data_IF_662226347756
#
_entry.id   IF_662226347756
#
_cell.length_a   1.000
_cell.length_b   1.000
_cell.length_c   1.000
_cell.angle_alpha   90.00
_cell.angle_beta   90.00
_cell.angle_gamma   90.00
#
_symmetry.space_group_name_H-M   'P 1'
#
loop_
_entity.id
_entity.type
_entity.pdbx_description
1 polymer ?
#
# COMPACT_ATOMS: atom_id res chain seq x y z
N UNK A 1 74.48 37.07 14.64
CA UNK A 1 75.43 36.09 15.58
C UNK A 1 74.40 34.90 15.75
N UNK A 2 75.43 33.72 15.56
CA UNK A 2 76.28 32.92 14.82
C UNK A 2 75.51 31.79 14.35
N UNK A 3 75.97 31.64 13.40
CA UNK A 3 76.00 29.99 12.88
C UNK A 3 76.62 28.95 13.25
N UNK A 4 76.47 27.59 13.59
CA UNK A 4 77.69 26.52 13.57
C UNK A 4 77.22 25.27 13.11
N UNK A 5 78.21 24.07 12.35
CA UNK A 5 77.76 23.79 11.51
C UNK A 5 78.08 22.01 11.35
N UNK A 6 78.03 21.59 10.34
CA UNK A 6 78.92 20.49 9.13
C UNK A 6 79.34 19.49 10.36
N UNK A 7 78.96 18.53 9.48
CA UNK A 7 80.11 16.67 9.77
C UNK A 7 79.45 16.43 8.38
N UNK A 8 80.25 16.26 6.98
CA UNK A 8 81.28 15.25 6.60
C UNK A 8 80.74 13.75 6.79
N UNK A 9 80.87 12.90 6.29
CA UNK A 9 80.79 12.80 5.11
C UNK A 9 81.33 11.14 4.54
N UNK A 10 81.07 10.44 3.89
CA UNK A 10 81.69 9.11 2.93
C UNK A 10 81.34 9.50 2.03
N UNK A 11 82.82 8.88 0.83
CA UNK A 11 82.27 8.60 -0.60
C UNK A 11 82.16 7.27 -1.74
N UNK A 12 82.35 6.98 -2.46
CA UNK A 12 81.51 6.05 -3.10
C UNK A 12 82.10 5.06 -3.63
N UNK A 13 81.66 3.84 -3.77
CA UNK A 13 82.23 2.79 -4.19
C UNK A 13 81.32 1.07 -4.23
N UNK A 14 80.87 1.33 -6.04
CA UNK A 14 81.00 -0.53 -6.06
C UNK A 14 79.31 -0.96 -6.28
N UNK A 15 79.03 -1.25 -7.94
CA UNK A 15 77.81 -2.54 -8.02
C UNK A 15 77.93 -3.39 -8.10
N UNK A 16 77.13 -4.84 -7.25
CA UNK A 16 77.07 -5.70 -8.38
C UNK A 16 76.00 -6.25 -7.75
N UNK A 17 75.35 -7.26 -9.11
CA UNK A 17 74.01 -8.24 -9.43
C UNK A 17 72.55 -7.66 -9.24
N UNK A 18 73.00 -8.07 -10.38
CA UNK A 18 71.57 -7.84 -11.43
C UNK A 18 71.33 -9.53 -11.33
N UNK A 19 70.51 -9.50 -10.39
CA UNK A 19 69.61 -11.19 -10.55
C UNK A 19 68.73 -11.20 -12.25
N UNK A 20 69.15 -12.24 -12.96
CA UNK A 20 68.10 -12.24 -14.35
C UNK A 20 66.86 -13.11 -13.24
N UNK A 21 65.79 -12.61 -13.26
CA UNK A 21 64.53 -13.07 -12.72
C UNK A 21 64.15 -13.53 -14.01
N UNK A 22 64.45 -14.63 -14.44
CA UNK A 22 63.62 -15.43 -15.86
C UNK A 22 61.79 -15.59 -15.35
N UNK A 23 61.18 -14.45 -15.98
CA UNK A 23 59.98 -14.88 -16.11
C UNK A 23 59.72 -16.56 -16.30
N UNK A 24 58.91 -17.06 -15.04
CA UNK A 24 58.63 -17.96 -15.36
C UNK A 24 57.37 -18.44 -16.46
N UNK A 25 57.47 -19.42 -17.54
CA UNK A 25 57.33 -19.63 -18.88
C UNK A 25 55.42 -19.30 -18.63
N UNK A 26 54.53 -18.67 -19.21
CA UNK A 26 53.37 -18.55 -19.28
C UNK A 26 52.66 -19.87 -19.02
N UNK A 27 52.26 -20.29 -18.19
CA UNK A 27 51.13 -21.40 -17.99
C UNK A 27 50.54 -21.09 -19.21
N UNK A 28 50.65 -21.58 -20.64
CA UNK A 28 49.28 -22.04 -21.30
C UNK A 28 48.01 -22.74 -20.54
N UNK A 29 47.59 -21.78 -19.70
CA UNK A 29 46.02 -22.72 -19.04
C UNK A 29 44.99 -22.44 -20.76
N UNK A 30 44.70 -24.29 -21.46
CA UNK A 30 44.29 -24.00 -22.29
C UNK A 30 42.68 -22.61 -21.75
N UNK A 31 42.67 -22.16 -22.67
CA UNK A 31 41.48 -21.17 -22.44
C UNK A 31 39.98 -21.74 -22.16
N UNK A 32 39.49 -21.68 -21.17
CA UNK A 32 37.81 -21.63 -21.42
C UNK A 32 37.53 -20.80 -21.42
N UNK A 33 37.35 -19.87 -22.00
CA UNK A 33 36.63 -18.66 -21.91
C UNK A 33 35.72 -18.70 -21.40
N UNK A 34 34.96 -18.63 -20.10
CA UNK A 34 34.07 -17.87 -19.57
C UNK A 34 33.42 -19.18 -18.51
N UNK A 35 33.42 -18.54 -17.34
CA UNK A 35 32.54 -19.41 -16.37
C UNK A 35 32.40 -18.67 -14.82
N UNK A 36 33.43 -17.74 -14.80
CA UNK A 36 33.20 -16.94 -13.42
C UNK A 36 32.78 -15.90 -13.70
N UNK A 37 32.36 -14.93 -14.93
CA UNK A 37 31.52 -13.79 -14.91
C UNK A 37 29.62 -14.56 -15.70
N UNK A 38 29.32 -15.45 -15.54
CA UNK A 38 28.49 -15.87 -15.65
C UNK A 38 27.06 -16.66 -14.41
N UNK A 39 27.79 -16.04 -13.61
CA UNK A 39 26.33 -16.27 -12.36
C UNK A 39 25.34 -14.76 -13.07
N UNK A 40 25.05 -14.38 -13.96
CA UNK A 40 24.26 -13.91 -14.54
C UNK A 40 23.07 -14.97 -14.81
N UNK A 41 22.55 -15.12 -13.63
CA UNK A 41 21.26 -16.18 -13.48
C UNK A 41 20.66 -16.03 -15.12
N UNK A 42 20.82 -17.02 -16.07
CA UNK A 42 20.07 -17.01 -16.80
C UNK A 42 18.87 -17.61 -16.71
N UNK A 43 17.50 -17.00 -16.42
CA UNK A 43 16.54 -17.13 -16.18
C UNK A 43 15.44 -17.47 -17.95
N UNK A 44 16.39 -18.44 -18.60
CA UNK A 44 15.92 -18.59 -19.62
C UNK A 44 14.39 -19.42 -19.79
N UNK A 45 14.58 -20.57 -18.43
CA UNK A 45 12.91 -21.55 -18.66
C UNK A 45 11.88 -20.54 -17.77
N UNK A 46 11.01 -20.22 -18.50
CA UNK A 46 9.44 -19.71 -18.03
C UNK A 46 8.67 -20.34 -16.92
N UNK A 47 9.21 -21.52 -17.07
CA UNK A 47 8.90 -22.59 -15.78
C UNK A 47 9.43 -22.24 -14.65
N UNK A 48 9.75 -21.53 -13.89
CA UNK A 48 10.61 -21.13 -13.35
C UNK A 48 10.68 -19.53 -12.78
N UNK A 49 10.07 -18.96 -13.37
CA UNK A 49 9.60 -17.58 -12.98
C UNK A 49 8.37 -17.34 -12.34
N UNK A 50 8.85 -17.42 -11.10
CA UNK A 50 7.53 -17.28 -9.38
C UNK A 50 6.99 -15.82 -10.09
N UNK A 51 5.75 -15.75 -9.65
CA UNK A 51 5.21 -14.94 -10.09
C UNK A 51 6.08 -13.63 -9.45
N UNK A 52 6.52 -12.72 -9.75
CA UNK A 52 7.05 -11.38 -8.40
C UNK A 52 5.93 -11.04 -7.86
N UNK A 53 4.26 -10.45 -8.11
CA UNK A 53 3.13 -10.84 -7.41
C UNK A 53 2.53 -11.88 -6.88
N UNK A 54 3.30 -13.10 -6.40
CA UNK A 54 2.49 -14.22 -5.58
C UNK A 54 2.38 -14.34 -4.38
N UNK A 55 1.37 -14.55 -3.66
CA UNK A 55 0.81 -14.25 -2.87
C UNK A 55 2.30 -15.39 -1.44
N UNK A 56 2.46 -14.76 -0.48
CA UNK A 56 3.05 -15.59 0.77
C UNK A 56 4.07 -15.48 1.19
N UNK A 57 4.56 -15.64 2.05
CA UNK A 57 5.72 -15.34 3.09
C UNK A 57 6.92 -15.34 2.26
N UNK A 58 7.20 -16.64 1.66
CA UNK A 58 8.59 -17.28 1.31
C UNK A 58 9.67 -17.04 0.25
N UNK A 59 9.12 -16.13 -0.53
CA UNK A 59 10.26 -14.89 -1.59
C UNK A 59 10.26 -13.75 -1.31
N UNK A 60 11.75 -13.47 -1.28
CA UNK A 60 12.54 -12.16 -1.25
C UNK A 60 12.17 -11.26 0.02
N UNK A 61 13.30 -10.17 0.08
CA UNK A 61 13.25 -9.55 1.27
C UNK A 61 12.20 -8.77 1.25
N UNK A 62 11.59 -8.17 2.58
CA UNK A 62 9.89 -7.26 2.77
C UNK A 62 11.39 -5.61 2.59
N UNK A 63 11.62 -4.42 2.07
CA UNK A 63 12.42 -3.71 2.49
C UNK A 63 11.43 -2.49 3.12
N UNK A 64 12.09 -1.65 3.99
CA UNK A 64 11.39 -0.32 4.67
C UNK A 64 12.05 0.43 3.40
N UNK A 65 10.98 1.95 2.83
CA UNK A 65 11.39 3.04 1.68
C UNK A 65 12.96 3.63 1.69
N UNK A 66 13.27 3.64 3.19
CA UNK A 66 14.89 4.51 3.06
C UNK A 66 16.20 3.26 2.48
N UNK A 67 15.61 1.95 3.05
CA UNK A 67 16.52 0.88 2.68
C UNK A 67 16.48 0.97 1.24
N UNK A 68 15.53 0.72 0.45
CA UNK A 68 15.22 0.70 -0.66
C UNK A 68 15.43 1.52 -1.78
N UNK A 69 15.36 3.13 -1.01
CA UNK A 69 16.39 4.29 -1.99
C UNK A 69 17.88 3.96 -1.68
N UNK A 70 18.15 3.19 -0.46
CA UNK A 70 20.13 2.79 -0.13
C UNK A 70 20.45 2.04 -1.18
N UNK A 71 19.48 1.04 -1.53
CA UNK A 71 20.06 -0.38 -2.45
C UNK A 71 20.11 -0.36 -3.81
N UNK A 72 19.19 0.67 -4.47
CA UNK A 72 19.03 1.32 -5.56
C UNK A 72 17.82 0.40 -5.87
N UNK A 73 16.75 0.01 -5.09
CA UNK A 73 15.62 -0.96 -6.02
C UNK A 73 14.73 -0.69 -6.51
N UNK A 74 14.67 -0.73 -7.74
CA UNK A 74 13.37 -0.50 -8.62
C UNK A 74 12.06 -0.88 -8.14
N UNK A 75 11.18 -0.25 -7.31
CA UNK A 75 9.91 -0.58 -6.95
C UNK A 75 9.05 -0.35 -7.99
N UNK A 76 8.60 -1.70 -8.79
CA UNK A 76 7.74 -1.83 -9.30
C UNK A 76 5.98 -1.88 -8.71
N UNK A 77 5.08 -1.39 -9.36
CA UNK A 77 3.75 -1.11 -9.04
C UNK A 77 3.14 -2.84 -9.11
N UNK A 78 1.83 -3.70 -8.13
CA UNK A 78 1.10 -4.56 -8.62
C UNK A 78 0.48 -4.08 -10.11
N UNK A 79 0.21 -4.57 -11.27
CA UNK A 79 -0.57 -4.38 -12.24
C UNK A 79 -1.77 -3.63 -11.70
N UNK A 80 -2.36 -4.87 -10.97
CA UNK A 80 -3.89 -4.63 -10.19
C UNK A 80 -4.50 -3.04 -9.93
N UNK A 81 -3.29 -3.00 -9.56
CA UNK A 81 -3.30 -1.34 -8.93
C UNK A 81 -3.05 -0.46 -9.79
N UNK A 82 -2.43 -0.40 -10.85
CA UNK A 82 -1.93 0.35 -12.12
C UNK A 82 -2.94 0.71 -12.58
N UNK A 83 -3.09 1.95 -13.59
CA UNK A 83 -3.87 2.43 -14.06
C UNK A 83 -4.80 1.10 -14.95
N UNK A 84 -5.98 1.48 -15.60
CA UNK A 84 -6.27 0.40 -16.63
C UNK A 84 -5.66 0.69 -18.06
N UNK A 85 -4.99 -0.52 -18.70
CA UNK A 85 -4.33 0.12 -20.14
C UNK A 85 -5.29 -0.04 -20.84
N UNK A 86 -5.12 0.74 -22.41
CA UNK A 86 -6.18 0.42 -23.15
C UNK A 86 -6.48 -1.01 -23.68
N UNK A 87 -5.82 -1.88 -23.49
CA UNK A 87 -6.06 -3.41 -24.12
C UNK A 87 -6.23 -4.10 -23.53
N UNK A 88 -6.52 -4.07 -21.60
CA UNK A 88 -6.86 -5.11 -20.99
C UNK A 88 -7.92 -5.27 -20.08
N UNK A 89 -8.93 -5.98 -20.34
CA UNK A 89 -10.10 -5.88 -19.63
C UNK A 89 -9.79 -6.53 -18.02
N UNK A 90 -8.92 -6.22 -17.60
CA UNK A 90 -8.31 -6.62 -16.30
C UNK A 90 -7.61 -5.54 -15.21
N UNK A 91 -8.80 -5.29 -14.59
CA UNK A 91 -8.37 -3.69 -14.06
C UNK A 91 -9.74 -3.88 -12.52
N UNK A 92 -9.34 -2.65 -11.78
CA UNK A 92 -10.10 -2.44 -10.25
C UNK A 92 -11.20 -1.50 -10.89
N UNK A 93 -12.20 -1.54 -10.91
CA UNK A 93 -13.45 -0.86 -11.23
C UNK A 93 -14.11 -0.18 -9.46
N UNK A 94 -13.80 1.02 -9.15
CA UNK A 94 -13.84 1.26 -7.73
C UNK A 94 -14.18 2.83 -7.64
N UNK A 95 -15.58 3.21 -7.31
CA UNK A 95 -15.65 4.54 -7.14
C UNK A 95 -15.42 4.69 -5.29
N UNK A 96 -14.44 5.32 -5.30
CA UNK A 96 -14.47 6.04 -3.97
C UNK A 96 -15.11 6.40 -3.03
N UNK A 97 -16.11 6.85 -3.36
CA UNK A 97 -17.21 7.51 -2.33
C UNK A 97 -18.30 6.22 -2.10
N UNK A 98 -17.57 5.24 -2.43
CA UNK A 98 -18.32 3.84 -1.40
C UNK A 98 -17.21 3.38 -0.90
N UNK A 99 -17.07 2.12 0.19
CA UNK A 99 -15.95 1.67 0.37
C UNK A 99 -15.54 0.36 -0.43
N UNK A 100 -14.70 -0.05 -0.15
CA UNK A 100 -13.96 -0.99 -1.11
C UNK A 100 -14.44 -2.71 -0.91
N UNK A 101 -15.79 -2.31 -0.27
CA UNK A 101 -16.71 -3.70 -0.77
C UNK A 101 -17.44 -3.50 -1.95
N UNK A 102 -17.42 -2.26 -2.56
CA UNK A 102 -18.10 -1.62 -3.91
C UNK A 102 -16.94 -2.00 -5.00
N UNK A 103 -15.48 -2.19 -4.67
CA UNK A 103 -14.80 -2.74 -6.09
C UNK A 103 -15.02 -4.13 -6.40
N UNK A 104 -14.57 -3.78 -7.82
CA UNK A 104 -14.74 -5.31 -8.35
C UNK A 104 -13.61 -5.30 -9.09
N UNK A 105 -13.39 -6.65 -10.00
CA UNK A 105 -12.15 -6.74 -10.60
C UNK A 105 -13.16 -6.78 -12.11
N UNK A 106 -13.15 -6.49 -13.04
CA UNK A 106 -13.47 -6.70 -14.51
C UNK A 106 -13.52 -8.15 -14.80
N UNK A 107 -12.51 -8.75 -14.57
CA UNK A 107 -12.70 -10.02 -14.64
C UNK A 107 -13.75 -11.15 -14.05
N UNK A 108 -13.83 -10.51 -12.88
CA UNK A 108 -14.97 -11.55 -12.33
C UNK A 108 -16.19 -10.92 -12.38
N UNK A 109 -17.43 -11.93 -12.79
CA UNK A 109 -18.38 -12.24 -12.86
C UNK A 109 -19.42 -11.47 -11.86
N UNK A 110 -18.79 -11.52 -10.14
CA UNK A 110 -18.85 -11.21 -9.28
C UNK A 110 -18.61 -9.92 -8.98
N UNK A 111 -19.44 -9.14 -8.37
CA UNK A 111 -18.96 -7.82 -7.62
C UNK A 111 -18.46 -8.08 -6.39
N UNK A 112 -16.87 -8.86 -6.74
CA UNK A 112 -16.13 -8.65 -5.30
C UNK A 112 -14.61 -8.83 -5.79
N UNK A 113 -13.44 -8.65 -5.19
CA UNK A 113 -12.56 -8.40 -6.07
C UNK A 113 -11.48 -9.15 -4.36
N UNK A 114 -11.99 -10.67 -4.58
CA UNK A 114 -11.04 -11.30 -3.62
C UNK A 114 -9.51 -11.63 -4.47
N UNK A 115 -9.82 -12.32 -5.23
CA UNK A 115 -8.30 -12.72 -5.59
C UNK A 115 -7.47 -11.13 -6.01
N UNK A 116 -6.24 -11.17 -5.62
CA UNK A 116 -5.17 -10.62 -5.32
C UNK A 116 -5.20 -9.45 -4.03
N UNK A 117 -6.55 -9.41 -3.55
CA UNK A 117 -6.04 -8.31 -2.48
C UNK A 117 -5.24 -9.22 -1.29
N UNK A 118 -4.69 -10.07 -1.39
CA UNK A 118 -3.67 -10.14 -0.45
C UNK A 118 -2.50 -10.44 -1.46
N UNK A 119 -2.55 -9.88 -2.94
CA UNK A 119 -0.85 -9.79 -3.26
C UNK A 119 -0.12 -8.68 -2.91
N UNK A 120 1.32 -8.90 -3.47
CA UNK A 120 1.74 -7.34 -2.70
C UNK A 120 1.56 -6.56 -3.45
N UNK A 121 1.57 -5.53 -3.13
CA UNK A 121 0.93 -4.26 -3.77
C UNK A 121 2.57 -3.55 -4.08
N UNK A 122 3.78 -4.08 -4.02
CA UNK A 122 4.93 -3.93 -5.29
C UNK A 122 6.05 -4.44 -5.27
N UNK A 123 7.01 -4.75 -6.12
CA UNK A 123 7.69 -5.50 -6.22
C UNK A 123 9.28 -5.03 -6.62
N UNK A 124 10.23 -5.10 -5.61
CA UNK A 124 10.18 -5.29 -4.30
C UNK A 124 9.32 -5.29 -3.19
N UNK A 125 8.95 -6.65 -2.13
CA UNK A 125 7.93 -6.21 -1.32
C UNK A 125 8.43 -4.74 -0.18
N UNK A 126 7.27 -3.72 -0.17
CA UNK A 126 7.95 -2.89 0.67
C UNK A 126 6.99 -2.30 1.75
N UNK A 127 7.28 -2.30 2.99
CA UNK A 127 6.38 -1.96 4.61
C UNK A 127 5.92 -0.51 4.49
N UNK A 128 6.08 -0.08 3.63
CA UNK A 128 5.18 1.70 3.33
C UNK A 128 5.33 1.95 2.16
N UNK A 129 3.95 2.86 1.73
CA UNK A 129 3.46 3.20 0.65
C UNK A 129 3.05 4.28 1.10
N UNK A 130 3.55 5.35 0.00
CA UNK A 130 2.76 6.87 0.20
C UNK A 130 2.06 7.28 -0.97
N UNK A 131 1.01 7.68 -0.64
CA UNK A 131 -0.13 7.98 -1.67
C UNK A 131 -0.49 9.82 -1.95
N UNK A 132 -0.11 10.07 -3.39
CA UNK A 132 -0.96 11.24 -3.37
C UNK A 132 -1.28 11.67 -4.29
N UNK A 133 -2.10 12.79 -4.79
CA UNK A 133 -2.57 13.16 -5.95
C UNK A 133 -3.03 14.25 -6.45
N UNK A 134 -3.54 14.83 -7.60
CA UNK A 134 -3.61 16.18 -8.18
C UNK A 134 -5.01 16.73 -7.57
N UNK A 135 -6.06 15.78 -7.63
CA UNK A 135 -6.98 16.70 -6.55
C UNK A 135 -7.53 17.01 -5.41
N UNK A 136 -6.45 16.79 -4.48
CA UNK A 136 -6.05 16.76 -3.04
C UNK A 136 -4.77 16.99 -2.53
N UNK A 137 -4.36 17.72 -1.85
CA UNK A 137 -3.26 17.93 -1.29
C UNK A 137 -2.56 16.94 -0.06
N UNK A 138 -3.43 16.21 0.22
CA UNK A 138 -3.43 15.50 1.30
C UNK A 138 -2.17 14.07 0.79
N UNK A 139 -1.68 13.73 1.52
CA UNK A 139 -0.43 12.64 1.44
C UNK A 139 -1.44 11.49 2.19
N UNK A 140 -1.57 10.23 1.89
CA UNK A 140 -1.90 8.87 2.25
C UNK A 140 -0.81 8.25 2.76
N UNK A 141 -0.55 7.46 3.96
CA UNK A 141 -0.21 6.72 4.49
C UNK A 141 -0.68 5.29 4.60
N UNK A 142 0.37 4.66 3.75
CA UNK A 142 -0.15 2.88 3.95
C UNK A 142 1.22 2.30 4.70
N UNK A 143 0.53 1.35 5.38
CA UNK A 143 2.06 0.60 6.89
C UNK A 143 1.36 -0.90 6.12
N UNK A 144 2.38 -1.57 5.87
CA UNK A 144 2.04 -3.38 6.03
C UNK A 144 1.38 -3.61 7.40
N UNK A 145 0.23 -4.03 7.59
CA UNK A 145 -0.14 -4.93 8.84
C UNK A 145 0.72 -5.78 9.25
N UNK A 146 1.22 -6.73 7.90
CA UNK A 146 1.90 -7.24 8.19
C UNK A 146 3.63 -7.43 7.88
N UNK A 147 4.72 -6.81 8.53
CA UNK A 147 5.81 -6.10 7.95
C UNK A 147 6.65 -7.75 7.23
N UNK A 148 6.43 -8.94 7.84
CA UNK A 148 6.66 -9.94 6.75
C UNK A 148 6.38 -10.39 5.32
N UNK A 149 4.63 -9.95 5.13
CA UNK A 149 4.21 -9.91 3.71
C UNK A 149 4.73 -8.62 2.81
N UNK A 150 4.64 -7.57 3.79
CA UNK A 150 4.93 -5.82 3.07
C UNK A 150 3.58 -5.55 2.73
N UNK A 151 3.29 -4.51 1.89
CA UNK A 151 1.90 -3.69 2.12
C UNK A 151 1.00 -4.57 0.79
N UNK A 152 -0.02 -4.65 1.19
CA UNK A 152 -0.74 -5.83 0.04
C UNK A 152 -2.04 -4.59 -0.77
N UNK A 153 -2.04 -5.38 -2.16
CA UNK A 153 -3.07 -4.55 -3.13
C UNK A 153 -4.37 -4.07 -2.12
N UNK A 154 -4.48 -5.08 -1.15
CA UNK A 154 -6.51 -4.73 -0.40
C UNK A 154 -5.97 -3.72 0.99
N UNK A 155 -4.44 -3.41 1.13
CA UNK A 155 -4.36 -2.49 2.38
C UNK A 155 -4.27 -1.07 1.84
N UNK A 156 -3.83 -1.35 0.48
CA UNK A 156 -3.99 -0.08 -0.55
C UNK A 156 -5.31 0.53 -0.40
N UNK A 157 -6.03 0.06 -1.41
CA UNK A 157 -7.69 0.45 -1.54
C UNK A 157 -8.26 0.67 -0.19
N UNK A 158 -8.23 -0.19 1.29
CA UNK A 158 -8.63 -0.13 2.51
C UNK A 158 -8.07 1.45 2.84
N UNK A 159 -6.44 1.63 2.92
CA UNK A 159 -6.58 2.83 3.36
C UNK A 159 -6.85 3.94 2.52
N UNK A 160 -6.91 3.94 1.67
CA UNK A 160 -7.46 4.91 1.00
C UNK A 160 -9.03 5.18 0.92
N UNK A 161 -9.97 4.36 1.17
CA UNK A 161 -11.13 4.52 1.27
C UNK A 161 -11.26 4.72 2.66
N UNK A 162 -10.36 4.24 4.11
CA UNK A 162 -10.42 4.76 5.57
C UNK A 162 -10.58 6.74 5.09
N UNK A 163 -9.50 6.70 4.67
CA UNK A 163 -8.67 8.08 4.43
C UNK A 163 -9.47 8.69 4.01
N UNK A 164 -10.47 8.51 2.65
CA UNK A 164 -11.19 9.35 2.17
C UNK A 164 -13.03 9.68 3.02
N UNK A 165 -13.24 8.56 3.50
CA UNK A 165 -14.34 8.51 4.78
C UNK A 165 -13.82 9.37 5.89
N UNK A 166 -12.58 10.04 6.00
CA UNK A 166 -11.77 11.44 7.68
C UNK A 166 -12.90 12.82 6.93
N UNK A 167 -12.70 13.45 7.77
CA UNK A 167 -13.37 14.88 7.49
C UNK A 167 -12.23 15.35 7.23
N UNK A 168 -12.83 16.85 7.00
CA UNK A 168 -11.67 17.96 6.27
C UNK A 168 -11.64 18.73 7.19
N UNK A 169 -10.46 19.17 7.63
CA UNK A 169 -9.60 20.29 9.03
C UNK A 169 -10.34 21.51 8.32
N UNK A 170 -11.19 22.33 8.78
CA UNK A 170 -11.73 23.56 8.40
C UNK A 170 -10.29 24.58 8.52
N UNK A 171 -9.49 24.18 8.60
CA UNK A 171 -8.03 25.23 8.10
C UNK A 171 -7.91 24.77 7.17
N UNK A 172 -8.07 23.53 6.48
CA UNK A 172 -7.73 23.03 4.74
C UNK A 172 -8.24 23.37 4.17
N UNK A 173 -9.88 23.77 3.99
CA UNK A 173 -10.64 24.27 3.70
C UNK A 173 -11.06 25.90 3.78
N UNK A 174 -11.15 26.23 4.79
CA UNK A 174 -10.87 28.05 4.33
C UNK A 174 -9.82 29.00 3.27
N UNK A 175 -9.16 28.30 3.45
CA UNK A 175 -7.92 29.26 2.30
C UNK A 175 -8.55 28.92 1.45
N UNK A 176 -9.14 28.20 0.88
CA UNK A 176 -9.85 27.73 -0.52
C UNK A 176 -10.38 29.19 -0.91
N UNK A 177 -10.19 28.79 -2.87
CA UNK A 177 -10.92 30.04 -3.45
C UNK A 177 -12.38 29.95 -3.54
N UNK A 178 -13.40 30.90 -3.68
CA UNK A 178 -14.92 30.76 -3.25
C UNK A 178 -15.41 29.75 -4.42
N UNK A 179 -14.27 29.74 -5.82
CA UNK A 179 -15.10 28.85 -6.84
C UNK A 179 -14.58 27.60 -6.41
N UNK A 180 -13.53 26.82 -5.75
CA UNK A 180 -13.48 25.49 -5.29
C UNK A 180 -14.18 25.43 -4.07
N UNK A 181 -14.84 25.85 -3.05
CA UNK A 181 -15.49 25.82 -2.28
C UNK A 181 -16.94 25.15 -2.77
N UNK A 182 -17.22 26.50 -3.61
CA UNK A 182 -18.38 25.57 -4.17
C UNK A 182 -18.48 24.43 -5.09
N UNK A 183 -17.31 24.24 -6.02
CA UNK A 183 -17.52 22.42 -6.34
C UNK A 183 -17.28 21.46 -5.02
N UNK A 184 -16.79 22.08 -3.67
CA UNK A 184 -16.69 20.94 -2.94
C UNK A 184 -18.28 20.54 -1.86
N UNK A 185 -18.76 21.95 -2.26
CA UNK A 185 -20.25 22.15 -1.61
C UNK A 185 -21.11 21.20 -2.27
N UNK A 186 -21.43 21.68 -3.96
CA UNK A 186 -21.89 20.35 -4.96
C UNK A 186 -21.78 19.25 -4.61
N UNK A 187 -20.44 18.80 -4.41
CA UNK A 187 -20.64 17.24 -4.15
C UNK A 187 -20.59 16.70 -2.81
N UNK A 188 -20.49 17.48 -1.42
CA UNK A 188 -21.17 17.46 -0.60
C UNK A 188 -22.04 17.48 -0.01
N UNK A 189 -23.38 18.32 -0.90
CA UNK A 189 -25.10 17.98 -0.98
C UNK A 189 -25.26 16.60 -2.12
N UNK A 190 -24.63 16.44 -3.25
CA UNK A 190 -24.74 15.66 -3.92
C UNK A 190 -24.72 14.09 -3.08
N UNK A 191 -23.25 13.95 -2.60
CA UNK A 191 -23.41 12.77 -2.27
C UNK A 191 -23.90 12.80 -1.08
N UNK A 192 -24.75 13.07 -0.20
CA UNK A 192 -25.71 12.78 0.76
C UNK A 192 -27.21 12.97 0.24
N UNK A 193 -27.37 13.10 -1.04
CA UNK A 193 -28.57 13.33 -2.18
C UNK A 193 -28.65 11.65 -1.48
N UNK A 194 -30.25 11.44 -2.34
CA UNK A 194 -31.27 9.89 -2.50
C UNK A 194 -30.29 9.58 -4.19
N UNK A 195 -30.02 10.47 -4.62
CA UNK A 195 -29.27 9.77 -6.29
C UNK A 195 -28.72 8.49 -5.50
N UNK A 196 -29.19 7.72 -6.66
CA UNK A 196 -28.37 6.41 -6.76
C UNK A 196 -26.82 5.98 -7.15
N UNK A 197 -26.22 6.77 -7.67
CA UNK A 197 -24.59 6.97 -7.34
C UNK A 197 -23.87 7.97 -5.88
N UNK A 198 -24.95 7.98 -5.28
CA UNK A 198 -24.19 9.02 -4.22
C UNK A 198 -24.56 8.25 -3.01
N UNK A 199 -23.79 7.88 -2.12
CA UNK A 199 -23.61 7.34 -0.42
C UNK A 199 -25.16 7.54 0.33
N UNK A 200 -25.13 8.82 0.15
CA UNK A 200 -26.57 9.25 0.65
C UNK A 200 -26.41 9.46 1.79
N UNK A 201 -27.07 9.27 2.58
CA UNK A 201 -27.52 10.09 4.34
C UNK A 201 -26.41 9.16 5.27
N UNK A 202 -26.15 8.14 5.21
CA UNK A 202 -24.89 7.46 6.23
C UNK A 202 -23.47 8.11 5.83
N UNK A 203 -22.99 9.04 5.00
CA UNK A 203 -21.85 10.07 5.66
C UNK A 203 -21.78 10.89 6.74
N UNK A 204 -23.14 11.01 7.29
CA UNK A 204 -23.43 12.12 8.15
C UNK A 204 -23.04 13.54 7.76
N UNK A 205 -23.08 14.51 8.77
CA UNK A 205 -23.59 16.20 8.25
C UNK A 205 -21.96 16.79 8.42
N UNK A 206 -21.09 15.87 8.37
CA UNK A 206 -19.35 16.46 8.12
C UNK A 206 -18.91 16.72 7.02
N UNK A 207 -18.65 17.31 6.71
CA UNK A 207 -17.42 17.59 5.07
C UNK A 207 -16.72 16.58 5.43
N UNK A 208 -16.60 15.49 4.37
CA UNK A 208 -15.76 14.29 4.07
C UNK A 208 -14.70 14.63 3.00
N UNK A 209 -13.40 14.06 3.21
CA UNK A 209 -12.48 13.99 2.11
C UNK A 209 -12.62 13.61 0.67
N UNK A 210 -13.78 12.40 0.23
CA UNK A 210 -14.41 12.35 -0.57
C UNK A 210 -15.32 13.05 -1.30
N UNK A 211 -15.87 14.47 -0.43
CA UNK A 211 -16.37 15.54 -1.10
C UNK A 211 -15.85 16.33 -1.62
N UNK A 212 -14.25 16.08 -1.48
CA UNK A 212 -13.40 17.06 -2.69
C UNK A 212 -12.99 16.41 -3.42
N UNK A 213 -13.36 15.20 -3.78
CA UNK A 213 -12.78 14.58 -5.13
C UNK A 213 -13.97 14.75 -6.48
N UNK A 214 -14.96 15.67 -5.98
CA UNK A 214 -15.48 16.24 -6.91
C UNK A 214 -16.04 15.26 -8.11
N UNK A 215 -15.90 15.74 -9.12
CA UNK A 215 -16.61 14.56 -10.28
C UNK A 215 -15.09 13.58 -10.32
N UNK A 216 -14.12 13.90 -9.92
CA UNK A 216 -13.23 12.74 -9.91
C UNK A 216 -13.17 11.70 -9.17
N UNK A 217 -14.17 11.41 -8.81
CA UNK A 217 -14.64 9.99 -7.39
C UNK A 217 -14.13 8.71 -8.24
N UNK A 218 -13.93 8.32 -9.09
CA UNK A 218 -13.96 6.72 -9.65
C UNK A 218 -11.59 6.50 -9.53
N UNK A 219 -11.53 5.42 -8.90
CA UNK A 219 -10.36 5.13 -8.98
C UNK A 219 -10.00 4.89 -9.89
N UNK A 220 -8.70 5.47 -10.64
CA UNK A 220 -7.57 5.66 -12.05
C UNK A 220 -6.50 4.72 -11.95
N UNK A 221 -6.25 3.65 -10.87
CA UNK A 221 -4.98 3.52 -10.78
C UNK A 221 -3.83 4.73 -10.02
N UNK A 222 -2.83 4.03 -9.65
CA UNK A 222 -1.54 4.25 -8.85
C UNK A 222 -0.55 4.12 -10.26
N UNK A 223 0.18 5.48 -9.80
CA UNK A 223 1.44 5.55 -10.90
C UNK A 223 2.81 5.99 -10.63
N UNK A 224 3.74 5.39 -11.07
CA UNK A 224 5.28 6.17 -10.43
C UNK A 224 5.21 7.47 -10.96
N UNK A 225 5.52 8.94 -10.26
CA UNK A 225 5.48 9.95 -10.77
C UNK A 225 6.51 10.61 -10.03
N UNK A 226 8.06 10.38 -10.23
CA UNK A 226 9.24 11.18 -9.70
C UNK A 226 9.28 12.78 -9.79
N UNK A 227 8.69 13.35 -10.65
CA UNK A 227 8.09 14.72 -10.98
C UNK A 227 6.93 15.44 -10.17
N UNK A 228 5.74 14.63 -10.41
CA UNK A 228 5.22 15.26 -9.32
C UNK A 228 5.63 15.08 -7.70
N UNK A 229 5.79 13.77 -7.72
CA UNK A 229 6.66 13.35 -6.39
C UNK A 229 7.39 14.72 -5.84
N UNK A 230 8.53 15.23 -6.41
CA UNK A 230 9.08 16.27 -6.27
C UNK A 230 8.74 17.48 -6.07
N UNK A 231 7.79 18.06 -7.06
CA UNK A 231 6.80 18.92 -7.21
C UNK A 231 6.08 19.36 -5.46
N UNK A 232 5.52 17.94 -5.36
CA UNK A 232 4.26 18.02 -3.93
C UNK A 232 5.11 17.94 -3.00
N UNK A 233 5.97 17.15 -2.43
CA UNK A 233 6.85 16.86 -1.49
C UNK A 233 7.92 17.40 -1.57
N UNK A 234 9.09 18.50 -2.71
CA UNK A 234 10.22 19.31 -2.93
C UNK A 234 11.08 18.46 -2.57
N UNK A 235 10.72 16.62 -2.59
CA UNK A 235 12.13 15.88 -3.02
C UNK A 235 11.38 14.92 -3.63
N UNK A 236 12.16 13.94 -3.87
CA UNK A 236 12.17 12.48 -4.30
C UNK A 236 11.69 11.31 -3.24
N UNK A 237 10.66 11.13 -2.93
CA UNK A 237 10.90 10.25 -1.75
C UNK A 237 10.08 8.74 -2.50
N UNK A 238 11.03 7.79 -1.74
CA UNK A 238 10.91 6.46 -2.01
C UNK A 238 9.54 6.20 -1.75
N UNK A 239 9.31 5.01 -2.70
CA UNK A 239 7.72 4.44 -2.69
C UNK A 239 6.59 5.46 -2.40
N UNK A 240 6.62 6.46 -3.37
CA UNK A 240 5.23 7.45 -3.06
C UNK A 240 5.00 7.23 -4.61
N UNK A 241 3.39 7.13 -5.19
CA UNK A 241 2.95 7.24 -5.76
C UNK A 241 1.73 8.40 -6.01
N UNK A 242 1.91 8.62 -7.74
CA UNK A 242 0.24 9.03 -7.53
C UNK A 242 -1.20 8.48 -7.80
N UNK A 243 -2.16 8.97 -7.56
CA UNK A 243 -2.98 8.11 -6.97
C UNK A 243 -3.89 9.24 -8.70
N UNK A 244 -4.30 8.37 -9.89
CA UNK A 244 -5.46 8.83 -10.57
C UNK A 244 -6.74 8.85 -10.28
N UNK A 245 -7.24 10.14 -10.01
CA UNK A 245 -8.39 10.28 -9.86
C UNK A 245 -9.22 10.49 -11.31
N UNK A 246 -9.97 9.50 -12.17
CA UNK A 246 -11.16 10.03 -13.34
C UNK A 246 -12.58 10.09 -12.70
N UNK A 247 -12.93 10.63 -14.09
CA UNK A 247 -14.66 11.01 -14.00
C UNK A 247 -15.23 9.75 -13.64
N UNK A 248 -16.33 10.28 -12.78
CA UNK A 248 -17.37 9.19 -12.64
C UNK A 248 -17.98 8.66 -13.73
N UNK A 249 -18.48 7.53 -14.28
CA UNK A 249 -19.16 6.90 -14.56
C UNK A 249 -20.81 6.74 -14.61
N UNK A 250 -21.56 7.01 -15.19
CA UNK A 250 -23.30 6.92 -14.96
C UNK A 250 -23.54 5.23 -14.79
N UNK A 251 -23.76 5.48 -13.56
CA UNK A 251 -24.11 3.67 -12.79
C UNK A 251 -24.79 3.10 -13.96
N UNK A 252 -24.65 2.18 -14.00
CA UNK A 252 -26.07 0.58 -14.80
C UNK A 252 -26.74 0.68 -14.30
N UNK A 253 -28.44 0.18 -14.85
CA UNK A 253 -29.39 -0.22 -13.83
C UNK A 253 -29.22 -1.22 -13.08
N UNK A 254 -28.41 -2.25 -13.66
CA UNK A 254 -28.21 -3.51 -12.69
C UNK A 254 -27.23 -3.33 -11.45
N UNK A 255 -26.46 -2.53 -11.78
CA UNK A 255 -25.37 -1.67 -10.80
C UNK A 255 -26.33 -1.12 -9.45
N UNK A 256 -27.01 -0.34 -10.18
CA UNK A 256 -27.87 0.35 -9.36
C UNK A 256 -28.72 -0.18 -8.24
N UNK A 257 -29.10 -1.78 -8.83
CA UNK A 257 -30.49 -2.59 -7.82
C UNK A 257 -29.33 -3.29 -7.23
N UNK A 258 -28.27 -3.90 -7.93
CA UNK A 258 -27.50 -4.16 -6.48
C UNK A 258 -26.72 -3.54 -5.79
N UNK A 259 -26.55 -2.44 -5.87
CA UNK A 259 -25.85 -1.19 -5.09
C UNK A 259 -27.35 -1.47 -3.27
N UNK A 260 -28.70 -0.86 -4.44
CA UNK A 260 -29.65 -1.15 -2.83
C UNK A 260 -29.83 -2.39 -2.53
N UNK A 261 -29.40 -3.47 -2.86
CA UNK A 261 -30.11 -4.77 -2.17
C UNK A 261 -28.73 -4.95 -1.48
N UNK A 262 -27.68 -4.35 -1.61
CA UNK A 262 -26.73 -4.37 -0.33
C UNK A 262 -26.44 -3.42 0.77
N UNK A 263 -27.02 -2.18 0.79
CA UNK A 263 -27.74 -0.97 1.54
C UNK A 263 -28.68 -1.74 2.23
N UNK A 264 -29.66 -2.12 1.56
CA UNK A 264 -30.81 -3.04 2.49
C UNK A 264 -30.37 -3.90 3.35
N UNK A 265 -29.71 -5.01 3.07
CA UNK A 265 -28.97 -6.28 3.76
C UNK A 265 -27.12 -6.13 4.78
N UNK A 266 -27.42 -4.66 5.09
CA UNK A 266 -25.99 -4.70 5.89
C UNK A 266 -25.35 -5.82 6.59
N UNK A 267 -26.40 -6.86 6.95
CA UNK A 267 -25.89 -7.73 8.01
C UNK A 267 -24.98 -9.67 7.60
N UNK A 268 -24.73 -9.38 6.20
CA UNK A 268 -24.08 -11.02 6.31
C UNK A 268 -22.58 -10.39 5.96
N UNK A 269 -21.94 -9.36 5.75
CA UNK A 269 -19.89 -9.49 5.61
C UNK A 269 -19.46 -8.91 7.01
N UNK A 270 -19.83 -8.77 8.03
CA UNK A 270 -19.07 -8.14 9.62
C UNK A 270 -19.00 -9.40 10.09
N UNK A 271 -19.16 -10.97 10.07
CA UNK A 271 -19.24 -12.15 10.78
C UNK A 271 -17.85 -12.74 10.79
N UNK A 272 -16.87 -12.09 10.11
CA UNK A 272 -15.51 -13.05 9.83
C UNK A 272 -14.41 -12.79 10.46
N UNK A 273 -14.46 -11.41 11.41
CA UNK A 273 -13.35 -10.95 12.52
C UNK A 273 -12.56 -10.96 13.27
N UNK A 274 -14.17 -11.20 14.19
CA UNK A 274 -14.02 -11.57 15.71
C UNK A 274 -14.43 -13.37 16.33
N UNK A 275 -13.46 -14.26 15.86
CA UNK A 275 -13.65 -15.25 16.79
C UNK A 275 -12.26 -15.93 16.82
N UNK A 276 -11.84 -15.55 17.98
CA UNK A 276 -10.54 -16.13 18.68
C UNK A 276 -10.51 -15.23 19.81
N UNK A 277 -11.23 -15.63 21.08
CA UNK A 277 -11.25 -15.42 22.33
C UNK A 277 -12.53 -16.65 22.90
N UNK A 278 -11.17 -17.71 23.24
CA UNK A 278 -12.06 -18.79 23.92
C UNK A 278 -12.13 -18.71 25.56
N UNK A 279 -13.25 -19.05 26.27
CA UNK A 279 -13.09 -19.10 27.18
C UNK A 279 -13.01 -20.52 27.83
N UNK A 280 -11.94 -20.69 28.42
CA UNK A 280 -11.80 -22.17 29.58
C UNK A 280 -12.96 -22.00 30.43
N UNK A 281 -13.87 -23.01 30.85
CA UNK A 281 -14.30 -23.13 31.67
C UNK A 281 -14.41 -24.97 32.03
N UNK A 282 -14.42 -24.93 33.34
CA UNK A 282 -14.09 -26.15 34.17
C UNK A 282 -15.37 -26.80 34.68
N UNK A 283 -15.57 -28.00 34.03
CA UNK A 283 -16.76 -28.81 34.88
C UNK A 283 -15.89 -29.44 36.36
N UNK A 284 -16.78 -28.91 36.87
CA UNK A 284 -17.52 -30.38 38.10
C UNK A 284 -18.56 -29.67 38.36
N UNK A 285 -19.74 -31.33 38.94
CA UNK A 285 -20.68 -31.37 39.41
C UNK A 285 -20.74 -31.41 40.53
N UNK A 286 -21.22 -31.01 41.50
CA UNK A 286 -22.29 -31.71 42.36
C UNK A 286 -23.21 -30.99 43.60
N UNK A 287 -24.44 -31.64 43.67
CA UNK A 287 -25.65 -31.15 44.00
C UNK A 287 -25.65 -30.89 45.67
N UNK A 288 -25.93 -30.44 46.49
CA UNK A 288 -27.05 -30.91 47.63
C UNK A 288 -27.52 -29.46 48.04
N UNK A 289 -29.02 -30.04 48.42
CA UNK A 289 -29.93 -29.39 49.61
C UNK A 289 -29.72 -28.29 50.68
N UNK A 290 -30.26 -27.44 50.75
CA UNK A 290 -31.16 -27.29 51.67
C UNK A 290 -32.32 -26.03 51.96
N UNK A 291 -33.96 -26.81 52.21
CA UNK A 291 -34.84 -25.97 52.56
C UNK A 291 -34.83 -24.71 53.38
N UNK A 292 -35.81 -23.87 53.15
CA UNK A 292 -36.43 -23.18 54.34
C UNK A 292 -37.13 -21.44 54.45
N UNK A 293 -38.59 -22.20 54.48
CA UNK A 293 -39.62 -20.83 54.65
C UNK A 293 -39.73 -19.80 54.46
N UNK A 294 -40.77 -19.29 53.48
CA UNK A 294 -41.85 -18.30 54.32
C UNK A 294 -41.62 -16.90 54.99
N UNK A 295 -42.18 -15.98 54.70
CA UNK A 295 -42.81 -14.80 55.37
C UNK A 295 -43.20 -13.65 54.55
N UNK A 296 -44.40 -13.72 53.69
CA UNK A 296 -45.39 -13.00 54.41
C UNK A 296 -44.71 -11.06 54.84
N UNK A 297 -46.06 -10.12 54.84
CA UNK A 297 -46.25 -8.97 54.94
C UNK A 297 -45.98 -7.85 54.02
N UNK A 298 -46.74 -6.87 52.91
CA UNK A 298 -47.55 -6.33 53.75
C UNK A 298 -47.07 -4.81 53.35
N UNK A 299 -48.49 -4.14 53.21
CA UNK A 299 -48.19 -2.32 53.43
C UNK A 299 -47.99 -1.80 51.74
N UNK A 300 -49.28 -1.67 51.38
CA UNK A 300 -49.82 -0.38 51.12
C UNK A 300 -49.16 1.15 51.36
N UNK A 301 -49.72 2.22 50.35
CA UNK A 301 -50.03 3.46 50.29
C UNK A 301 -48.77 4.13 50.16
N UNK A 302 -48.71 5.01 48.89
CA UNK A 302 -49.40 6.38 48.37
C UNK A 302 -49.38 6.93 47.39
#
# INVERSE_FOLDING_TARGET
MSPHPAYAGYPPGYPPWQHPTQQPPPIKIPGNPGDTAQAAFRWTNDADRMDPFAEGSHYGPVLEPFLAKIVGATIKLNPLLAPPPDTQDDYLRWNMLFHTSNCYRTTESQRSWVKGRNAPATHPRVTHIRIISRPFPWMIHVRAQNPKLGVTCGEVLDAVSMYMYGDVAKKEYEPLPPTRKRQIWESYRFNRSTDSNAPGGRLGEGLKRLDWLGSASRFGGLVPSDSFVKEHCGDVLPCTFELKCLPTYALTAEEVREQQRRLENPTRHHSHSRSRSRPAHSRQPSPRSVTVRSASDDDDDE
#
